data_IF_850706183199
#
_entry.id   IF_850706183199
#
_cell.length_a   1.000
_cell.length_b   1.000
_cell.length_c   1.000
_cell.angle_alpha   90.00
_cell.angle_beta   90.00
_cell.angle_gamma   90.00
#
_symmetry.space_group_name_H-M   'P 1'
#
loop_
_entity.id
_entity.type
_entity.pdbx_description
1 polymer ?
#
# COMPACT_ATOMS: atom_id res chain seq x y z
N UNK A 1 29.52 17.34 9.80
CA UNK A 1 30.28 16.13 10.02
C UNK A 1 30.17 16.12 11.52
N UNK A 2 30.29 15.25 12.44
CA UNK A 2 30.25 15.07 13.78
C UNK A 2 31.19 15.04 14.54
N UNK A 3 32.60 14.71 14.24
CA UNK A 3 33.57 14.86 14.72
C UNK A 3 34.27 13.70 15.17
N UNK A 4 34.04 12.77 14.55
CA UNK A 4 34.13 11.37 15.33
C UNK A 4 35.90 10.73 14.40
N UNK A 5 36.44 9.95 14.78
CA UNK A 5 37.47 9.66 14.77
C UNK A 5 37.77 8.30 14.44
N UNK A 6 36.82 7.77 15.10
CA UNK A 6 36.57 6.38 14.98
C UNK A 6 35.18 6.13 14.93
N UNK A 7 34.87 4.93 14.58
CA UNK A 7 33.76 3.81 14.52
C UNK A 7 33.71 2.46 14.71
N UNK A 8 32.29 1.58 15.31
CA UNK A 8 32.49 0.58 15.33
C UNK A 8 32.01 -0.01 14.12
N UNK A 9 32.57 -1.01 13.73
CA UNK A 9 32.27 -1.63 12.22
C UNK A 9 32.58 -3.28 12.26
N UNK A 10 31.80 -3.60 11.75
CA UNK A 10 32.15 -5.37 11.56
C UNK A 10 31.81 -6.21 10.06
N UNK A 11 33.27 -6.19 10.34
CA UNK A 11 34.17 -6.79 9.08
C UNK A 11 33.64 -8.22 8.70
N UNK A 12 32.99 -7.87 7.69
CA UNK A 12 32.73 -9.22 6.89
C UNK A 12 33.73 -10.17 6.25
N UNK A 13 33.75 -11.50 6.66
CA UNK A 13 34.68 -12.63 6.08
C UNK A 13 35.13 -12.39 4.66
N UNK A 14 36.17 -12.23 4.06
CA UNK A 14 36.59 -12.24 2.83
C UNK A 14 35.95 -13.02 1.56
N UNK A 15 35.45 -14.37 1.81
CA UNK A 15 34.44 -15.06 1.27
C UNK A 15 33.21 -14.58 0.54
N UNK A 16 32.90 -13.22 1.40
CA UNK A 16 31.50 -13.14 1.40
C UNK A 16 31.62 -12.54 0.03
N UNK A 17 30.60 -12.90 -1.01
CA UNK A 17 30.14 -12.30 -2.43
C UNK A 17 29.70 -11.45 -2.31
N UNK A 18 29.85 -10.27 -3.45
CA UNK A 18 28.55 -8.45 -3.53
C UNK A 18 27.36 -9.42 -3.18
N UNK A 19 26.83 -10.19 -3.97
CA UNK A 19 25.66 -10.64 -3.59
C UNK A 19 24.91 -10.69 -2.30
N UNK A 20 26.12 -11.41 -1.38
CA UNK A 20 26.01 -12.11 -0.38
C UNK A 20 26.05 -10.64 0.81
N UNK A 21 26.62 -9.55 0.49
CA UNK A 21 27.25 -8.33 1.08
C UNK A 21 25.77 -7.34 0.79
N UNK A 22 25.21 -7.64 -0.74
CA UNK A 22 23.93 -6.43 -0.86
C UNK A 22 22.91 -7.17 0.05
N UNK A 23 22.58 -8.63 0.14
CA UNK A 23 21.28 -9.43 0.76
C UNK A 23 21.73 -8.96 2.14
N UNK A 24 22.78 -8.60 2.80
CA UNK A 24 22.50 -8.27 4.14
C UNK A 24 22.16 -6.94 4.06
N UNK A 25 22.58 -6.57 3.39
CA UNK A 25 22.45 -4.77 3.60
C UNK A 25 20.77 -4.45 3.40
N UNK A 26 19.84 -5.20 2.45
CA UNK A 26 18.26 -5.04 2.51
C UNK A 26 17.92 -5.54 3.54
N UNK A 27 18.36 -6.71 4.05
CA UNK A 27 17.79 -7.62 5.34
C UNK A 27 17.81 -6.17 6.26
N UNK A 28 19.03 -5.56 6.25
CA UNK A 28 19.77 -4.69 7.61
C UNK A 28 17.96 -3.42 7.33
N UNK A 29 17.96 -3.24 6.48
CA UNK A 29 17.33 -2.16 6.05
C UNK A 29 15.73 -2.42 6.21
N UNK A 30 15.16 -3.82 5.58
CA UNK A 30 14.25 -4.52 5.68
C UNK A 30 13.55 -4.48 7.33
N UNK A 31 14.51 -4.62 8.50
CA UNK A 31 14.03 -5.01 9.64
C UNK A 31 14.19 -3.41 10.32
N UNK A 32 14.74 -2.50 9.98
CA UNK A 32 14.46 -1.27 10.26
C UNK A 32 12.96 -0.76 9.23
N UNK A 33 12.41 0.11 10.75
CA UNK A 33 11.15 0.54 9.91
C UNK A 33 11.50 2.25 9.19
N UNK A 34 12.38 1.96 8.30
CA UNK A 34 12.35 3.66 7.79
C UNK A 34 11.99 3.10 6.55
N UNK A 35 12.23 1.95 5.92
CA UNK A 35 11.68 2.55 4.44
C UNK A 35 10.13 2.77 4.14
N UNK A 36 9.58 3.43 3.24
CA UNK A 36 8.63 3.75 2.71
C UNK A 36 7.82 2.48 2.47
N UNK A 37 6.60 2.67 1.33
CA UNK A 37 5.73 1.42 1.32
C UNK A 37 6.30 1.24 0.00
N UNK A 38 6.56 2.04 -0.97
CA UNK A 38 7.18 2.15 -2.79
C UNK A 38 8.80 1.35 -2.15
N UNK A 39 9.89 1.76 -1.66
CA UNK A 39 10.74 1.56 -1.33
C UNK A 39 11.02 0.14 -0.56
N UNK A 40 9.99 -0.29 0.49
CA UNK A 40 9.87 -1.75 0.46
C UNK A 40 9.59 -2.49 -0.08
N UNK A 41 8.40 -1.98 -1.16
CA UNK A 41 8.24 -3.08 -2.54
C UNK A 41 9.41 -3.40 -3.74
N UNK A 42 10.42 -2.18 -3.78
CA UNK A 42 11.46 -2.30 -4.33
C UNK A 42 12.75 -3.50 -4.01
N UNK A 43 13.08 -2.78 -2.58
CA UNK A 43 13.74 -3.45 -1.48
C UNK A 43 13.60 -5.56 -1.97
N UNK A 44 12.89 -5.76 -1.39
CA UNK A 44 11.54 -7.44 -1.51
C UNK A 44 11.96 -7.43 -2.66
N UNK A 45 11.81 -6.77 -4.03
CA UNK A 45 11.68 -7.36 -5.14
C UNK A 45 13.45 -7.79 -5.75
N UNK A 46 14.47 -6.64 -5.17
CA UNK A 46 15.72 -7.10 -5.44
C UNK A 46 16.32 -8.32 -4.48
N UNK A 47 15.73 -8.21 -3.11
CA UNK A 47 15.95 -9.28 -2.09
C UNK A 47 15.85 -11.08 -3.12
N UNK A 48 14.39 -10.55 -3.50
CA UNK A 48 14.18 -11.60 -4.40
C UNK A 48 15.01 -12.38 -5.65
N UNK A 49 15.51 -11.38 -6.63
CA UNK A 49 17.01 -11.25 -7.75
C UNK A 49 17.87 -12.06 -6.91
N UNK A 50 18.67 -11.21 -6.16
CA UNK A 50 19.40 -12.03 -5.24
C UNK A 50 19.51 -12.98 -5.06
N UNK A 51 18.45 -13.34 -4.31
CA UNK A 51 18.49 -15.10 -3.50
C UNK A 51 18.12 -15.77 -4.46
N UNK A 52 17.19 -15.62 -5.32
CA UNK A 52 17.36 -16.53 -6.71
C UNK A 52 18.59 -16.46 -7.43
N UNK A 53 19.33 -15.62 -7.57
CA UNK A 53 20.74 -15.56 -8.12
C UNK A 53 21.72 -16.36 -6.89
N UNK A 54 21.77 -16.58 -5.52
CA UNK A 54 22.39 -17.37 -4.85
C UNK A 54 21.83 -18.67 -4.37
N UNK A 55 21.09 -19.27 -5.70
CA UNK A 55 20.59 -20.35 -5.12
C UNK A 55 21.29 -21.52 -6.17
N UNK A 56 22.45 -22.49 -5.77
CA UNK A 56 22.77 -23.10 -6.65
C UNK A 56 22.04 -23.90 -7.82
N UNK A 57 21.81 -23.54 -8.76
CA UNK A 57 21.64 -24.46 -10.27
C UNK A 57 21.46 -25.54 -10.26
N UNK A 58 21.18 -25.79 -9.01
CA UNK A 58 20.32 -27.67 -9.60
C UNK A 58 19.33 -28.02 -10.44
N UNK A 59 19.70 -27.41 -11.94
CA UNK A 59 19.37 -28.09 -12.61
C UNK A 59 19.07 -26.33 -13.83
N UNK A 60 19.89 -26.14 -14.71
CA UNK A 60 19.62 -25.50 -16.05
C UNK A 60 19.10 -23.92 -15.84
N UNK A 61 20.31 -23.03 -16.19
CA UNK A 61 19.95 -21.21 -16.69
C UNK A 61 18.62 -20.30 -16.33
N UNK A 62 18.98 -20.09 -15.40
CA UNK A 62 17.74 -18.97 -15.25
C UNK A 62 17.46 -18.08 -16.03
N UNK A 63 16.76 -18.64 -17.18
CA UNK A 63 15.39 -18.31 -17.62
C UNK A 63 14.33 -18.14 -16.40
N UNK A 64 13.30 -17.11 -16.41
CA UNK A 64 12.00 -17.17 -15.67
C UNK A 64 11.23 -18.34 -16.16
N UNK A 65 11.69 -19.56 -17.09
CA UNK A 65 11.60 -20.32 -17.66
C UNK A 65 11.96 -21.47 -17.23
N UNK A 66 11.29 -22.27 -16.81
CA UNK A 66 11.96 -23.95 -16.50
C UNK A 66 12.22 -24.54 -18.13
N UNK A 67 13.66 -25.12 -18.01
CA UNK A 67 13.24 -25.99 -18.80
C UNK A 67 12.68 -26.49 -20.23
N UNK A 68 11.33 -26.65 -19.32
CA UNK A 68 10.19 -27.04 -20.32
C UNK A 68 9.19 -25.63 -20.85
N UNK A 69 9.78 -24.22 -20.04
CA UNK A 69 9.14 -23.43 -20.52
C UNK A 69 7.99 -22.85 -19.58
N UNK A 70 8.13 -23.43 -19.06
CA UNK A 70 7.10 -23.12 -16.83
C UNK A 70 7.60 -22.20 -15.96
N UNK A 71 7.18 -21.15 -15.41
CA UNK A 71 7.22 -20.39 -14.66
C UNK A 71 7.47 -20.97 -13.29
N UNK A 72 8.48 -20.67 -12.47
CA UNK A 72 8.59 -21.12 -11.48
C UNK A 72 7.57 -21.38 -10.80
N UNK A 73 7.08 -22.22 -10.25
CA UNK A 73 6.19 -22.96 -9.57
C UNK A 73 5.84 -22.40 -7.92
N UNK A 74 4.35 -22.52 -7.64
CA UNK A 74 4.17 -22.28 -6.38
C UNK A 74 4.88 -22.71 -4.86
N UNK A 75 5.76 -23.53 -4.96
CA UNK A 75 6.74 -23.92 -4.26
C UNK A 75 8.28 -22.83 -3.72
N UNK A 76 8.50 -21.85 -4.83
CA UNK A 76 9.54 -21.12 -5.15
C UNK A 76 9.09 -20.07 -4.34
N UNK A 77 8.27 -19.84 -4.43
CA UNK A 77 7.66 -18.34 -4.12
C UNK A 77 7.26 -18.70 -2.80
N UNK A 78 6.69 -19.69 -2.08
CA UNK A 78 6.32 -20.11 -0.65
C UNK A 78 7.78 -20.15 0.32
N UNK A 79 9.34 -21.07 -0.42
CA UNK A 79 10.20 -21.28 -0.12
C UNK A 79 11.38 -19.04 0.11
N UNK A 80 11.01 -18.61 -1.06
CA UNK A 80 11.09 -17.32 -0.76
C UNK A 80 10.72 -16.45 0.32
N UNK A 81 9.17 -16.20 0.61
CA UNK A 81 8.71 -15.68 1.08
C UNK A 81 8.89 -16.36 2.97
N UNK A 82 8.90 -17.78 2.56
CA UNK A 82 9.73 -18.21 4.36
C UNK A 82 11.24 -17.29 4.62
N UNK A 83 12.14 -17.49 3.67
CA UNK A 83 13.39 -17.23 4.12
C UNK A 83 12.99 -15.30 4.21
N UNK A 84 12.63 -14.69 3.06
CA UNK A 84 12.44 -13.37 3.73
C UNK A 84 11.59 -13.09 5.22
N UNK A 85 10.29 -13.90 5.42
CA UNK A 85 9.61 -13.19 6.35
C UNK A 85 10.74 -14.05 8.05
N UNK A 86 11.68 -14.85 7.66
CA UNK A 86 12.83 -15.21 8.87
C UNK A 86 14.17 -14.16 8.68
N UNK A 87 14.43 -13.41 7.89
CA UNK A 87 15.12 -12.31 7.88
C UNK A 87 14.60 -10.94 8.37
N UNK A 88 13.45 -10.68 7.63
CA UNK A 88 12.80 -9.56 7.86
C UNK A 88 11.76 -9.06 9.19
N UNK A 89 11.11 -10.05 9.41
CA UNK A 89 10.50 -10.15 10.75
C UNK A 89 8.87 -10.49 9.99
N UNK A 90 8.71 -9.55 8.74
CA UNK A 90 7.50 -9.68 7.97
C UNK A 90 6.96 -10.79 7.94
N UNK A 91 5.34 -10.55 7.73
CA UNK A 91 4.03 -11.89 7.25
C UNK A 91 4.49 -11.96 5.78
N UNK A 92 4.52 -13.38 5.50
CA UNK A 92 4.56 -14.47 4.11
C UNK A 92 3.60 -13.23 3.26
N UNK A 93 2.53 -12.82 4.03
CA UNK A 93 0.86 -12.40 3.16
C UNK A 93 1.66 -10.97 2.65
N UNK A 94 2.38 -10.02 3.61
CA UNK A 94 3.25 -8.71 3.57
C UNK A 94 4.30 -8.93 2.32
N UNK A 95 5.02 -10.06 2.16
CA UNK A 95 5.67 -9.86 1.44
C UNK A 95 5.64 -10.06 0.69
N UNK A 96 4.51 -11.09 0.11
CA UNK A 96 4.02 -11.05 -1.36
C UNK A 96 2.80 -10.11 -2.22
N UNK A 97 2.71 -9.14 -1.33
CA UNK A 97 1.98 -8.15 -1.58
C UNK A 97 2.73 -6.72 -2.06
N UNK A 98 3.78 -6.71 -1.29
CA UNK A 98 4.80 -5.99 -1.61
C UNK A 98 5.33 -6.53 -2.90
N UNK A 99 5.64 -7.83 -3.17
CA UNK A 99 6.63 -8.69 -4.57
C UNK A 99 5.18 -8.39 -6.07
N UNK A 100 4.00 -8.50 -5.34
CA UNK A 100 2.68 -8.08 -6.61
C UNK A 100 2.91 -6.64 -6.95
N UNK A 101 3.24 -5.69 -5.83
CA UNK A 101 3.16 -4.35 -6.13
C UNK A 101 4.57 -4.23 -7.18
N UNK A 102 5.44 -4.31 -6.77
CA UNK A 102 6.43 -3.99 -7.30
C UNK A 102 7.00 -5.35 -8.77
N UNK A 103 6.05 -6.00 -8.99
CA UNK A 103 6.07 -6.67 -10.22
C UNK A 103 5.58 -5.82 -11.21
N UNK A 104 4.26 -5.24 -10.81
CA UNK A 104 3.18 -4.15 -11.69
C UNK A 104 3.13 -3.07 -11.57
N UNK A 105 3.88 -2.10 -10.83
CA UNK A 105 4.60 -0.96 -10.89
C UNK A 105 5.89 -0.58 -11.39
N UNK A 106 6.60 -1.72 -11.30
CA UNK A 106 8.54 -1.60 -11.66
C UNK A 106 8.88 -0.13 -11.35
N UNK A 107 9.13 0.69 -12.18
CA UNK A 107 9.81 1.83 -12.35
C UNK A 107 9.30 2.51 -11.30
N UNK A 108 7.87 2.46 -11.25
CA UNK A 108 6.90 3.56 -11.12
C UNK A 108 7.39 4.42 -9.90
N UNK A 109 7.81 2.72 -8.99
CA UNK A 109 7.94 2.91 -7.82
C UNK A 109 9.17 3.80 -7.39
N UNK A 110 9.68 3.78 -7.94
CA UNK A 110 10.95 5.00 -7.67
C UNK A 110 9.94 6.90 -7.60
N UNK A 111 9.25 6.75 -8.61
CA UNK A 111 8.67 7.99 -8.96
C UNK A 111 7.98 8.22 -8.12
N UNK A 112 6.79 7.39 -7.60
CA UNK A 112 5.83 7.65 -5.84
C UNK A 112 6.62 7.99 -4.40
N UNK A 113 7.82 6.85 -4.60
CA UNK A 113 8.81 6.96 -3.09
C UNK A 113 8.56 8.82 -2.85
N UNK A 114 8.30 8.96 -1.29
CA UNK A 114 8.18 10.38 -0.74
C UNK A 114 7.24 11.21 -1.34
N UNK A 115 6.27 10.57 -2.14
CA UNK A 115 4.95 11.53 -2.52
C UNK A 115 3.61 11.25 -1.80
N UNK A 116 2.92 11.77 -2.14
CA UNK A 116 1.44 11.53 -1.76
C UNK A 116 0.81 9.99 -2.10
N UNK A 117 1.48 9.29 -2.78
CA UNK A 117 1.38 7.82 -3.16
C UNK A 117 1.72 6.85 -2.87
N UNK A 118 2.96 7.28 -1.83
CA UNK A 118 4.10 6.41 -1.40
C UNK A 118 3.20 5.70 -0.01
N UNK A 119 1.95 5.11 -0.25
CA UNK A 119 1.25 4.18 0.97
C UNK A 119 0.83 2.96 0.19
N UNK A 120 0.71 2.12 1.06
CA UNK A 120 0.46 0.78 0.94
C UNK A 120 -0.79 0.39 -0.34
N UNK A 121 -1.66 1.30 0.24
CA UNK A 121 -3.41 1.28 -0.17
C UNK A 121 -3.26 1.90 -1.51
N UNK A 122 -2.73 3.04 -1.89
CA UNK A 122 -2.35 3.95 -2.65
C UNK A 122 -1.68 3.17 -3.50
N UNK A 123 -0.50 2.72 -3.43
CA UNK A 123 0.09 1.61 -4.19
C UNK A 123 -0.46 0.43 -5.01
N UNK A 124 -1.64 0.31 -3.95
CA UNK A 124 -2.21 -1.08 -4.74
C UNK A 124 -3.46 -0.31 -5.78
N UNK A 125 -4.22 0.45 -5.30
CA UNK A 125 -4.83 1.56 -6.26
C UNK A 125 -4.14 1.91 -7.66
N UNK A 126 -3.38 2.61 -8.03
CA UNK A 126 -2.19 2.50 -8.50
C UNK A 126 -1.53 1.30 -9.39
N UNK A 127 -1.93 -0.30 -9.17
CA UNK A 127 -1.47 -1.20 -9.68
C UNK A 127 -2.84 -1.11 -10.27
N UNK A 128 -4.27 -1.24 -10.26
CA UNK A 128 -5.11 -1.45 -11.04
C UNK A 128 -5.57 0.07 -12.11
N UNK A 129 -4.81 0.59 -12.37
CA UNK A 129 -5.16 1.68 -13.08
C UNK A 129 -4.25 1.67 -14.63
N UNK A 130 -5.25 1.95 -15.44
CA UNK A 130 -4.16 2.17 -16.67
C UNK A 130 -2.86 3.13 -17.07
N UNK A 131 -2.06 2.35 -17.59
CA UNK A 131 -0.61 2.70 -18.00
C UNK A 131 -0.68 4.46 -17.90
N UNK A 132 -1.55 5.16 -18.79
CA UNK A 132 -1.86 6.30 -18.98
C UNK A 132 -2.26 7.49 -17.99
N UNK A 133 -3.28 7.05 -16.96
CA UNK A 133 -3.94 7.55 -16.08
C UNK A 133 -2.67 7.43 -14.88
N UNK A 134 -1.87 6.20 -14.91
CA UNK A 134 -0.85 6.18 -13.75
C UNK A 134 -0.11 7.26 -14.36
N UNK A 135 0.36 7.04 -14.93
CA UNK A 135 1.49 8.24 -15.41
C UNK A 135 1.04 9.44 -15.49
N UNK A 136 0.02 9.83 -15.28
CA UNK A 136 -0.54 11.53 -15.42
C UNK A 136 -0.64 12.35 -13.57
N UNK A 137 -1.40 10.86 -13.17
CA UNK A 137 -1.13 10.81 -11.94
C UNK A 137 0.11 11.28 -10.73
N UNK A 138 0.99 9.91 -11.67
CA UNK A 138 2.23 10.18 -10.46
C UNK A 138 3.16 11.23 -11.16
N UNK A 139 3.09 12.05 -11.75
CA UNK A 139 3.44 13.12 -12.61
C UNK A 139 3.22 14.28 -11.68
N UNK A 140 1.89 14.44 -11.32
CA UNK A 140 0.90 15.53 -10.11
C UNK A 140 1.52 15.18 -9.03
N UNK A 141 1.93 14.40 -8.96
CA UNK A 141 2.50 13.46 -7.48
C UNK A 141 4.01 14.32 -6.84
N UNK A 142 4.59 14.03 -8.43
CA UNK A 142 5.92 14.82 -8.17
C UNK A 142 6.21 16.05 -8.29
N UNK A 143 5.12 16.69 -8.75
CA UNK A 143 4.61 18.20 -8.64
C UNK A 143 4.68 19.08 -7.06
N UNK A 144 4.57 17.48 -6.62
CA UNK A 144 3.76 17.93 -4.73
C UNK A 144 2.96 17.96 -4.43
N UNK A 145 2.16 18.00 -5.61
CA UNK A 145 0.42 17.95 -5.84
C UNK A 145 0.13 16.61 -4.94
N UNK A 146 -0.64 16.63 -3.41
CA UNK A 146 -1.25 15.48 -3.25
C UNK A 146 -2.82 14.97 -3.92
N UNK A 147 -2.07 14.14 -4.34
CA UNK A 147 -3.17 12.84 -5.07
C UNK A 147 -3.69 11.80 -5.16
N UNK A 148 -4.56 11.41 -4.94
CA UNK A 148 -4.80 9.90 -4.83
C UNK A 148 -5.24 8.79 -5.69
N UNK A 149 -4.75 8.00 -5.59
CA UNK A 149 -5.10 6.77 -7.04
C UNK A 149 -6.66 5.93 -6.48
N UNK A 150 -6.60 5.88 -5.51
CA UNK A 150 -8.39 5.42 -4.68
C UNK A 150 -9.16 6.22 -5.94
N UNK A 151 -10.08 5.01 -6.49
CA UNK A 151 -10.92 5.23 -7.80
C UNK A 151 -11.96 6.09 -7.04
N UNK A 152 -12.38 7.43 -7.28
CA UNK A 152 -13.83 8.28 -6.93
C UNK A 152 -15.13 7.73 -6.66
N UNK A 153 -14.93 6.40 -7.30
CA UNK A 153 -16.29 5.61 -7.24
C UNK A 153 -16.16 5.14 -5.77
N UNK A 154 -15.23 4.91 -4.84
CA UNK A 154 -15.38 4.65 -3.52
C UNK A 154 -15.89 5.72 -2.95
N UNK A 155 -15.64 6.59 -2.77
CA UNK A 155 -15.49 7.84 -1.82
C UNK A 155 -16.97 8.43 -2.84
N UNK A 156 -17.24 8.70 -3.89
CA UNK A 156 -18.34 8.92 -4.39
C UNK A 156 -19.66 7.96 -4.13
N UNK A 157 -19.87 6.58 -4.21
CA UNK A 157 -20.29 5.77 -3.73
C UNK A 157 -20.55 5.71 -2.18
N UNK A 158 -19.83 5.83 -1.57
CA UNK A 158 -19.86 6.39 0.33
C UNK A 158 -20.77 7.59 0.24
N UNK A 159 -20.17 8.56 -0.36
CA UNK A 159 -21.37 9.75 -0.90
C UNK A 159 -22.35 9.96 -0.82
N UNK A 160 -22.32 9.06 -2.12
CA UNK A 160 -23.83 8.52 -2.37
C UNK A 160 -24.71 7.83 -1.41
N UNK A 161 -24.39 6.89 -0.66
CA UNK A 161 -25.04 5.71 0.20
C UNK A 161 -25.17 7.03 1.74
N UNK A 162 -24.66 8.06 1.77
CA UNK A 162 -24.90 9.20 2.72
C UNK A 162 -25.72 10.19 2.50
N UNK A 163 -25.56 10.44 1.02
CA UNK A 163 -26.72 10.99 1.06
C UNK A 163 -28.07 10.63 0.75
N UNK A 164 -28.45 9.19 -0.04
CA UNK A 164 -29.27 8.15 0.02
C UNK A 164 -29.81 8.51 1.17
N UNK A 165 -29.40 7.96 2.66
CA UNK A 165 -29.44 7.93 3.75
C UNK A 165 -30.58 9.44 4.72
N UNK A 166 -29.50 10.30 4.18
CA UNK A 166 -30.05 11.93 4.48
C UNK A 166 -31.53 12.15 3.96
N UNK A 167 -31.60 11.56 2.43
CA UNK A 167 -32.84 11.83 1.86
C UNK A 167 -34.00 11.06 2.64
N UNK A 168 -33.49 9.55 2.62
CA UNK A 168 -34.74 8.80 3.34
C UNK A 168 -35.17 9.39 4.50
N UNK A 169 -34.12 9.38 5.24
CA UNK A 169 -34.43 10.37 7.06
C UNK A 169 -35.57 12.11 6.72
N UNK A 170 -35.26 12.31 5.83
CA UNK A 170 -35.89 13.41 5.47
C UNK A 170 -37.22 13.23 5.05
N UNK A 171 -37.43 12.62 4.37
CA UNK A 171 -39.20 11.75 3.83
C UNK A 171 -39.13 10.98 5.00
N UNK A 172 -38.48 9.78 5.82
CA UNK A 172 -39.93 10.10 6.83
C UNK A 172 -39.77 10.97 8.07
N UNK A 173 -39.28 12.31 8.06
CA UNK A 173 -39.38 13.17 9.04
C UNK A 173 -40.61 13.82 8.11
N UNK A 174 -40.72 14.52 7.22
CA UNK A 174 -42.01 14.69 6.40
C UNK A 174 -43.15 13.84 6.82
N UNK A 175 -43.31 12.77 6.98
CA UNK A 175 -44.54 11.98 7.04
C UNK A 175 -45.06 12.10 8.46
N UNK A 176 -43.92 12.71 9.48
CA UNK A 176 -44.44 12.47 10.77
C UNK A 176 -44.66 13.79 11.49
N UNK A 177 -45.78 13.75 12.10
CA UNK A 177 -46.62 14.40 12.97
C UNK A 177 -44.86 15.38 13.75
N UNK A 178 -44.82 16.89 14.32
CA UNK A 178 -44.46 17.83 15.04
C UNK A 178 -44.40 17.11 16.44
N UNK A 179 -44.92 16.49 16.74
CA UNK A 179 -45.28 15.85 18.11
C UNK A 179 -44.21 14.59 18.01
N UNK A 180 -44.19 13.51 16.87
CA UNK A 180 -43.05 12.65 16.46
C UNK A 180 -42.27 12.66 16.79
N UNK A 181 -41.38 13.65 15.56
CA UNK A 181 -40.60 14.50 15.79
C UNK A 181 -40.17 14.83 16.95
N UNK A 182 -40.63 15.53 17.77
CA UNK A 182 -40.26 15.89 18.37
C UNK A 182 -39.65 14.69 20.35
N UNK A 183 -40.25 13.75 20.27
CA UNK A 183 -40.13 12.78 20.99
C UNK A 183 -39.11 11.62 20.55
N UNK A 184 -38.67 11.84 19.23
CA UNK A 184 -37.73 10.92 18.63
C UNK A 184 -36.29 11.88 19.25
N UNK A 185 -36.13 13.38 18.88
CA UNK A 185 -35.27 14.53 18.92
C UNK A 185 -34.76 13.85 20.17
N UNK A 186 -35.96 13.78 21.49
CA UNK A 186 -35.48 14.18 23.10
C UNK A 186 -35.51 12.58 23.48
N UNK A 187 -35.95 11.15 22.93
CA UNK A 187 -34.43 10.14 22.78
C UNK A 187 -33.30 9.72 22.30
N UNK A 188 -32.89 11.20 21.07
CA UNK A 188 -31.53 11.26 20.82
C UNK A 188 -31.52 11.62 21.70
N UNK A 189 -31.18 12.54 22.54
CA UNK A 189 -30.41 13.73 23.27
C UNK A 189 -30.24 14.70 22.44
N UNK A 190 -30.96 14.79 20.97
CA UNK A 190 -30.31 15.59 20.65
C UNK A 190 -31.49 17.19 21.34
N UNK A 191 -30.92 17.90 21.59
CA UNK A 191 -31.62 18.81 22.60
C UNK A 191 -32.50 19.86 21.40
N UNK A 192 -33.71 20.17 21.69
CA UNK A 192 -34.31 20.92 20.65
C UNK A 192 -34.57 22.51 20.66
N UNK A 193 -33.15 22.57 21.06
CA UNK A 193 -32.64 24.36 20.74
C UNK A 193 -32.40 24.14 19.31
N UNK A 194 -33.69 24.30 18.59
CA UNK A 194 -33.97 25.17 17.42
C UNK A 194 -35.21 25.20 16.51
N UNK A 195 -35.95 26.01 16.92
CA UNK A 195 -37.02 26.22 15.17
C UNK A 195 -36.35 26.20 13.93
N UNK A 196 -35.28 25.29 13.58
CA UNK A 196 -34.62 25.46 12.17
C UNK A 196 -34.41 24.52 11.27
N UNK A 197 -35.03 23.26 12.24
CA UNK A 197 -35.24 21.76 11.53
C UNK A 197 -36.72 22.09 10.60
N UNK A 198 -37.39 22.45 11.64
CA UNK A 198 -38.83 22.83 11.04
C UNK A 198 -38.61 23.44 9.98
N UNK A 199 -38.31 24.52 9.84
CA UNK A 199 -38.57 25.51 8.95
C UNK A 199 -37.57 24.91 7.48
N UNK A 200 -36.89 24.30 7.72
CA UNK A 200 -35.98 23.75 6.17
C UNK A 200 -36.54 22.72 5.75
N UNK A 201 -37.42 22.02 6.63
CA UNK A 201 -38.36 21.22 6.14
C UNK A 201 -39.80 21.54 5.21
N UNK A 202 -39.97 22.52 5.80
CA UNK A 202 -40.99 23.31 4.75
C UNK A 202 -41.34 24.12 3.97
N UNK A 203 -40.06 24.21 3.04
CA UNK A 203 -40.03 24.62 1.78
C UNK A 203 -39.26 23.67 0.78
#
# INVERSE_FOLDING_TARGET
KIGWSECSARVLPQETTALAAELMEIDENLCRAELSAAQRAKAIKRRKEIWEAMRPTGGTSCSTSLPDGRGAGPQHQREFAADTAKASGQSKQDINRHLARAEALGDDLDAVAGTSLDKGVELDALKEMAPEDRRELIGRAQAGESVTARGQDEDDRNVRLVRQTIADLARVAKSMTPQECAAIAARLGIGVAESSIAKALSN
#
